data_IF_712202387170
#
_entry.id   IF_712202387170
#
_cell.length_a   1.000
_cell.length_b   1.000
_cell.length_c   1.000
_cell.angle_alpha   90.00
_cell.angle_beta   90.00
_cell.angle_gamma   90.00
#
_symmetry.space_group_name_H-M   'P 1'
#
loop_
_entity.id
_entity.type
_entity.pdbx_description
1 polymer ?
#
# COMPACT_ATOMS: atom_id res chain seq x y z
N UNK A 1 46.69 38.04 -10.19
CA UNK A 1 48.19 37.39 -11.15
C UNK A 1 47.43 35.43 -10.75
N UNK A 2 46.42 35.24 -12.04
CA UNK A 2 46.15 33.61 -11.68
C UNK A 2 46.52 32.82 -12.47
N UNK A 3 47.96 34.08 -13.35
CA UNK A 3 48.92 32.96 -14.13
C UNK A 3 49.91 32.13 -13.18
N UNK A 4 50.44 32.72 -11.74
CA UNK A 4 51.00 32.06 -10.98
C UNK A 4 50.66 30.81 -10.44
N UNK A 5 49.30 30.40 -10.69
CA UNK A 5 48.78 29.26 -9.56
C UNK A 5 48.89 28.46 -10.55
N UNK A 6 49.17 28.57 -11.91
CA UNK A 6 48.90 27.44 -13.08
C UNK A 6 50.12 26.80 -13.58
N UNK A 7 51.58 27.91 -13.37
CA UNK A 7 52.49 27.15 -13.54
C UNK A 7 53.13 26.21 -12.55
N UNK A 8 53.48 24.92 -13.87
CA UNK A 8 54.10 23.74 -13.17
C UNK A 8 55.45 24.53 -12.62
N UNK A 9 56.06 23.74 -11.41
CA UNK A 9 57.16 24.11 -10.49
C UNK A 9 58.04 25.22 -10.57
N UNK A 10 56.83 26.15 -10.23
CA UNK A 10 56.89 27.90 -9.55
C UNK A 10 57.71 27.28 -8.41
N UNK A 11 59.40 27.25 -7.86
CA UNK A 11 59.74 27.27 -6.37
C UNK A 11 59.60 28.57 -5.59
N UNK A 12 58.67 29.55 -6.35
CA UNK A 12 58.36 30.72 -5.39
C UNK A 12 57.02 31.07 -5.11
N UNK A 13 56.26 30.48 -5.01
CA UNK A 13 54.77 30.83 -4.89
C UNK A 13 54.08 29.92 -3.88
N UNK A 14 53.44 30.09 -2.67
CA UNK A 14 52.26 29.63 -2.08
C UNK A 14 51.39 28.93 -2.89
N UNK A 15 51.84 27.73 -3.51
CA UNK A 15 50.19 26.97 -4.11
C UNK A 15 50.70 26.62 -5.56
N UNK A 16 51.98 26.18 -5.65
CA UNK A 16 52.34 25.59 -7.29
C UNK A 16 51.32 24.37 -7.16
N UNK A 17 51.13 23.95 -8.23
CA UNK A 17 50.73 22.45 -8.82
C UNK A 17 52.00 21.79 -8.78
N UNK A 18 51.66 20.98 -8.00
CA UNK A 18 52.81 19.77 -7.61
C UNK A 18 52.95 18.79 -9.12
N UNK A 19 51.35 18.24 -8.90
CA UNK A 19 51.15 17.21 -9.85
C UNK A 19 49.70 17.88 -11.07
N UNK A 20 50.37 18.11 -12.31
CA UNK A 20 48.92 18.22 -13.43
C UNK A 20 48.11 17.03 -13.43
N UNK A 21 46.86 17.38 -13.63
CA UNK A 21 46.03 16.70 -13.79
C UNK A 21 46.03 16.36 -15.09
N UNK A 22 46.15 14.82 -15.13
CA UNK A 22 45.90 13.87 -16.31
C UNK A 22 44.51 13.03 -16.80
N UNK A 23 44.38 12.91 -17.42
CA UNK A 23 43.14 12.05 -17.77
C UNK A 23 43.71 10.56 -17.79
N UNK A 24 42.26 10.01 -17.10
CA UNK A 24 41.64 8.71 -16.69
C UNK A 24 42.47 7.89 -17.66
N UNK A 25 43.45 6.74 -17.83
CA UNK A 25 43.29 5.87 -18.92
C UNK A 25 43.23 4.61 -18.59
N UNK A 26 42.40 3.28 -18.66
CA UNK A 26 41.90 2.26 -18.77
C UNK A 26 42.13 1.67 -20.39
N UNK A 27 42.63 -0.07 -20.29
CA UNK A 27 42.24 -0.82 -21.33
C UNK A 27 41.03 -1.86 -20.81
N UNK A 28 40.62 -2.00 -21.61
CA UNK A 28 39.86 -3.33 -21.18
C UNK A 28 39.79 -4.37 -22.56
N UNK A 29 40.30 -5.44 -22.06
CA UNK A 29 40.51 -6.46 -23.17
C UNK A 29 41.06 -6.10 -24.31
N UNK A 30 41.92 -5.38 -23.92
CA UNK A 30 42.79 -4.80 -25.14
C UNK A 30 42.31 -3.45 -25.99
N UNK A 31 41.48 -2.98 -25.46
CA UNK A 31 40.77 -1.59 -26.28
C UNK A 31 41.25 -0.34 -25.19
N UNK A 32 42.31 1.01 -25.66
CA UNK A 32 42.34 1.70 -24.49
C UNK A 32 41.57 2.42 -24.92
N UNK A 33 40.78 3.40 -23.74
CA UNK A 33 40.13 4.29 -23.37
C UNK A 33 40.14 5.27 -22.92
N UNK A 34 40.64 6.46 -22.93
CA UNK A 34 40.86 7.89 -22.31
C UNK A 34 39.79 8.95 -21.66
N UNK A 35 39.55 9.20 -20.47
CA UNK A 35 38.30 10.04 -20.09
C UNK A 35 39.05 10.76 -19.08
N UNK A 36 38.38 12.14 -19.07
CA UNK A 36 38.67 13.21 -18.29
C UNK A 36 38.36 13.23 -16.57
N UNK A 37 37.86 12.19 -16.54
CA UNK A 37 36.89 11.94 -14.89
C UNK A 37 37.34 10.82 -14.70
N UNK A 38 37.38 10.04 -13.62
CA UNK A 38 37.79 9.24 -12.71
C UNK A 38 36.69 7.73 -12.51
N UNK A 39 35.14 8.56 -13.41
CA UNK A 39 33.99 7.82 -13.55
C UNK A 39 33.36 7.88 -14.98
N UNK A 40 33.81 6.46 -15.18
CA UNK A 40 33.49 6.28 -16.67
C UNK A 40 32.05 5.45 -16.86
N UNK A 41 31.49 5.76 -17.41
CA UNK A 41 30.09 5.44 -17.82
C UNK A 41 29.42 5.08 -19.23
N UNK A 42 30.39 5.06 -19.72
CA UNK A 42 30.31 5.00 -21.21
C UNK A 42 31.21 3.61 -22.09
N UNK A 43 32.08 2.73 -21.19
CA UNK A 43 32.85 1.92 -21.60
C UNK A 43 32.34 0.69 -21.67
N UNK A 44 31.49 -0.10 -20.92
CA UNK A 44 30.60 -1.21 -20.63
C UNK A 44 29.07 -0.71 -20.92
N UNK A 45 28.20 -1.18 -21.49
CA UNK A 45 26.49 -0.78 -21.49
C UNK A 45 26.37 -1.32 -19.98
N UNK A 46 25.34 -0.22 -19.17
CA UNK A 46 24.70 -0.46 -18.16
C UNK A 46 26.16 -0.90 -16.59
N UNK A 47 27.17 -0.51 -17.16
CA UNK A 47 28.25 -0.70 -15.69
C UNK A 47 29.03 1.04 -15.81
N UNK A 48 28.76 1.48 -14.79
CA UNK A 48 29.72 2.41 -14.59
C UNK A 48 30.87 2.13 -13.68
N UNK A 49 32.03 2.48 -14.01
CA UNK A 49 33.42 2.19 -13.61
C UNK A 49 33.35 3.81 -13.01
N UNK A 50 34.05 3.47 -11.31
CA UNK A 50 34.83 4.65 -10.68
C UNK A 50 35.86 3.85 -10.35
N UNK A 51 36.96 4.83 -10.69
CA UNK A 51 38.50 4.42 -10.80
C UNK A 51 39.42 5.02 -9.43
N UNK A 52 39.37 4.13 -8.23
CA UNK A 52 40.12 4.48 -7.52
C UNK A 52 41.28 4.74 -7.24
N UNK A 53 42.35 4.32 -7.86
CA UNK A 53 43.42 4.06 -7.96
C UNK A 53 44.07 3.34 -9.00
N UNK A 54 45.54 4.03 -9.79
CA UNK A 54 46.13 3.54 -10.72
C UNK A 54 46.54 2.19 -10.18
N UNK A 55 47.07 1.31 -11.51
CA UNK A 55 47.85 0.21 -10.73
C UNK A 55 49.17 0.63 -11.05
N UNK A 56 50.31 -0.45 -10.19
CA UNK A 56 51.25 0.17 -9.75
C UNK A 56 52.43 -0.45 -11.23
N UNK A 57 53.23 0.44 -11.78
CA UNK A 57 53.90 0.70 -12.82
C UNK A 57 54.74 -0.61 -12.71
N UNK A 58 54.92 -1.32 -11.80
CA UNK A 58 55.66 -2.91 -11.71
C UNK A 58 54.40 -3.70 -12.07
N UNK A 59 53.09 -3.74 -11.81
CA UNK A 59 52.01 -4.11 -12.39
C UNK A 59 51.74 -4.37 -14.02
N UNK A 60 51.80 -2.95 -14.42
CA UNK A 60 51.69 -2.65 -15.63
C UNK A 60 52.90 -3.17 -16.57
N UNK A 61 53.92 -3.09 -16.20
CA UNK A 61 55.35 -3.97 -16.61
C UNK A 61 55.29 -5.25 -16.75
N UNK A 62 54.68 -5.84 -15.88
CA UNK A 62 54.44 -7.47 -15.63
C UNK A 62 53.06 -7.88 -16.34
N UNK A 63 52.52 -7.03 -16.98
CA UNK A 63 51.33 -7.10 -17.91
C UNK A 63 49.71 -7.78 -16.81
N UNK A 64 50.32 -7.66 -15.71
CA UNK A 64 48.95 -7.90 -14.56
C UNK A 64 47.76 -6.93 -15.28
N UNK A 65 46.64 -8.33 -14.91
CA UNK A 65 45.19 -7.58 -15.13
C UNK A 65 44.54 -7.15 -14.01
N UNK A 66 43.72 -6.43 -13.64
CA UNK A 66 42.60 -6.69 -12.88
C UNK A 66 41.60 -7.10 -13.11
N UNK A 67 40.62 -8.38 -12.92
CA UNK A 67 39.41 -9.19 -12.97
C UNK A 67 38.37 -8.40 -12.61
N UNK A 68 37.24 -8.29 -13.06
CA UNK A 68 36.25 -7.48 -12.61
C UNK A 68 34.94 -8.44 -13.43
N UNK A 69 34.63 -8.66 -11.95
CA UNK A 69 33.35 -9.86 -12.33
C UNK A 69 32.13 -9.12 -11.95
N UNK A 70 31.12 -9.29 -12.91
CA UNK A 70 29.78 -9.00 -13.09
C UNK A 70 28.90 -9.86 -12.12
N UNK A 71 28.41 -10.05 -11.59
CA UNK A 71 27.45 -10.64 -10.58
C UNK A 71 26.11 -9.83 -10.11
N UNK A 72 25.07 -11.02 -9.78
CA UNK A 72 24.01 -10.24 -8.74
C UNK A 72 24.26 -9.49 -7.53
N UNK A 73 23.84 -8.46 -7.37
CA UNK A 73 23.73 -7.80 -6.13
C UNK A 73 22.50 -8.39 -5.17
N UNK A 74 23.01 -9.47 -4.45
CA UNK A 74 22.24 -10.75 -3.47
C UNK A 74 21.49 -8.90 -2.08
N UNK A 75 22.08 -8.23 -2.15
CA UNK A 75 21.48 -7.26 -1.31
C UNK A 75 20.09 -6.89 -1.81
N UNK A 76 20.56 -6.18 -2.72
CA UNK A 76 19.15 -5.62 -3.14
C UNK A 76 18.42 -6.33 -3.75
N UNK A 77 18.18 -7.84 -4.28
CA UNK A 77 17.68 -8.53 -4.69
C UNK A 77 16.46 -9.03 -3.26
N UNK A 78 17.72 -9.34 -2.09
CA UNK A 78 17.17 -9.80 -0.76
C UNK A 78 16.05 -8.34 -0.06
N UNK A 79 16.31 -7.38 -0.47
CA UNK A 79 15.51 -6.17 0.29
C UNK A 79 14.46 -6.06 -1.06
N UNK A 80 14.48 -6.21 -1.97
CA UNK A 80 13.13 -5.93 -2.86
C UNK A 80 12.41 -7.35 -2.87
N UNK A 81 12.73 -8.81 -2.20
CA UNK A 81 12.11 -9.57 -1.75
C UNK A 81 11.09 -9.17 -0.63
N UNK A 82 12.19 -9.12 0.53
CA UNK A 82 11.18 -8.51 1.39
C UNK A 82 10.02 -7.80 1.72
N UNK A 83 10.62 -6.31 0.64
CA UNK A 83 9.73 -5.49 0.58
C UNK A 83 8.07 -5.84 -0.06
N UNK A 84 8.60 -7.17 -0.99
CA UNK A 84 7.34 -7.70 -1.72
C UNK A 84 6.64 -8.58 -0.88
N UNK A 85 7.26 -8.95 0.18
CA UNK A 85 6.48 -10.10 0.66
C UNK A 85 6.23 -8.82 2.33
N UNK A 86 6.39 -8.19 2.51
CA UNK A 86 6.41 -6.98 3.40
C UNK A 86 4.71 -6.34 2.67
N UNK A 87 4.42 -6.02 1.27
CA UNK A 87 3.33 -5.63 0.61
C UNK A 87 2.56 -6.60 0.87
N UNK A 88 2.54 -8.24 0.40
CA UNK A 88 1.66 -9.19 0.31
C UNK A 88 0.99 -9.06 1.91
N UNK A 89 1.84 -8.99 2.70
CA UNK A 89 1.36 -9.27 3.96
C UNK A 89 0.33 -7.96 4.93
N UNK A 90 0.92 -7.12 4.43
CA UNK A 90 0.21 -5.86 5.09
C UNK A 90 -1.64 -6.17 3.96
N UNK A 91 -1.51 -6.33 2.73
CA UNK A 91 -3.01 -6.24 2.30
C UNK A 91 -3.34 -7.41 3.23
N UNK A 92 -2.64 -9.12 3.03
CA UNK A 92 -3.46 -9.74 3.22
C UNK A 92 -3.81 -9.62 5.02
N UNK A 93 -3.21 -9.15 6.02
CA UNK A 93 -3.49 -8.88 7.08
C UNK A 93 -4.62 -7.85 6.96
N UNK A 94 -4.55 -6.62 6.70
CA UNK A 94 -5.53 -5.82 5.98
C UNK A 94 -7.43 -6.33 5.83
N UNK A 95 -6.99 -7.33 5.14
CA UNK A 95 -8.15 -7.79 4.46
C UNK A 95 -8.56 -8.71 5.85
N UNK A 96 -7.88 -9.46 6.89
CA UNK A 96 -8.07 -10.28 8.10
C UNK A 96 -8.80 -9.28 8.84
N UNK A 97 -8.11 -8.36 9.03
CA UNK A 97 -8.79 -7.13 10.14
C UNK A 97 -10.05 -6.62 9.96
N UNK A 98 -10.36 -6.70 8.13
CA UNK A 98 -11.18 -6.16 8.27
C UNK A 98 -12.64 -7.00 8.57
N UNK A 99 -12.08 -8.50 8.00
CA UNK A 99 -13.42 -9.77 7.32
C UNK A 99 -13.70 -10.54 8.98
N UNK A 100 -12.65 -10.85 9.96
CA UNK A 100 -12.55 -11.54 11.08
C UNK A 100 -12.95 -11.01 12.32
N UNK A 101 -13.83 -11.20 12.72
CA UNK A 101 -14.58 -10.71 14.15
C UNK A 101 -13.18 -10.96 15.20
N UNK A 102 -13.72 -10.15 15.82
CA UNK A 102 -12.75 -10.31 17.47
C UNK A 102 -13.07 -11.39 17.70
N UNK A 103 -12.06 -11.79 19.01
CA UNK A 103 -12.40 -13.29 19.22
C UNK A 103 -12.17 -12.37 20.67
N UNK A 104 -12.94 -13.39 21.95
CA UNK A 104 -12.58 -12.97 23.41
C UNK A 104 -11.72 -14.08 23.39
N UNK A 105 -11.13 -14.12 25.12
CA UNK A 105 -10.28 -15.05 25.37
C UNK A 105 -10.17 -16.45 25.85
N UNK A 106 -11.72 -17.18 25.32
CA UNK A 106 -12.01 -18.28 24.94
C UNK A 106 -11.74 -18.34 23.44
N UNK A 107 -11.96 -17.94 22.36
CA UNK A 107 -11.75 -17.85 20.73
C UNK A 107 -12.91 -17.59 21.00
N UNK A 108 -14.06 -17.36 20.92
CA UNK A 108 -15.25 -16.93 20.71
C UNK A 108 -15.71 -15.53 20.04
N UNK A 109 -16.41 -15.41 19.25
CA UNK A 109 -16.85 -14.24 17.94
C UNK A 109 -17.02 -13.09 18.76
N UNK A 110 -16.80 -11.98 19.81
CA UNK A 110 -17.26 -10.53 19.79
C UNK A 110 -18.25 -9.63 19.27
N UNK A 111 -17.62 -8.97 18.27
CA UNK A 111 -17.45 -7.84 17.78
C UNK A 111 -17.41 -8.65 16.37
N UNK A 112 -18.76 -8.60 15.40
CA UNK A 112 -18.10 -8.15 13.65
C UNK A 112 -16.89 -7.55 13.20
N UNK A 113 -16.25 -8.05 11.79
CA UNK A 113 -15.69 -6.74 11.97
C UNK A 113 -16.66 -6.41 10.96
N UNK A 114 -15.88 -5.12 10.23
CA UNK A 114 -16.50 -4.34 8.91
C UNK A 114 -17.55 -4.76 8.04
N UNK A 115 -16.58 -5.71 7.46
CA UNK A 115 -16.71 -6.38 6.26
C UNK A 115 -17.02 -8.08 6.97
N UNK A 116 -17.45 -8.24 7.90
CA UNK A 116 -17.82 -10.13 7.73
C UNK A 116 -18.73 -10.28 7.10
N UNK A 117 -18.46 -11.15 6.27
CA UNK A 117 -19.54 -11.72 5.81
C UNK A 117 -19.75 -11.16 3.77
N UNK A 118 -18.91 -10.33 3.77
CA UNK A 118 -18.53 -9.60 2.32
C UNK A 118 -17.57 -10.47 1.55
N UNK A 119 -17.67 -11.27 0.25
CA UNK A 119 -16.83 -11.97 -0.62
C UNK A 119 -16.38 -11.34 -1.19
N UNK A 120 -16.13 -9.95 -0.99
CA UNK A 120 -15.34 -9.14 -2.11
C UNK A 120 -14.06 -9.03 -1.35
N UNK A 121 -13.51 -8.80 -0.07
CA UNK A 121 -11.89 -8.84 0.44
C UNK A 121 -11.43 -10.35 0.20
N UNK A 122 -11.96 -11.39 0.08
CA UNK A 122 -11.95 -13.08 0.09
C UNK A 122 -11.81 -12.82 -1.14
N UNK A 123 -12.38 -12.59 -2.76
CA UNK A 123 -11.96 -12.70 -3.85
C UNK A 123 -10.72 -12.05 -3.90
N UNK A 124 -10.65 -10.59 -3.83
CA UNK A 124 -9.45 -9.59 -4.00
C UNK A 124 -7.94 -10.42 -3.56
N UNK A 125 -8.20 -11.40 -2.08
CA UNK A 125 -7.01 -12.00 -1.49
C UNK A 125 -6.43 -13.68 -2.47
N UNK A 126 -7.76 -13.90 -2.69
CA UNK A 126 -7.90 -15.38 -3.64
C UNK A 126 -6.78 -15.24 -5.28
N UNK A 127 -7.77 -14.11 -5.42
CA UNK A 127 -6.65 -13.01 -7.01
C UNK A 127 -5.23 -12.86 -7.03
N UNK A 128 -4.85 -12.08 -5.52
CA UNK A 128 -3.38 -12.01 -5.50
C UNK A 128 -2.36 -13.62 -5.24
N UNK A 129 -2.98 -14.59 -4.53
CA UNK A 129 -2.88 -15.90 -4.49
C UNK A 129 -2.57 -16.91 -5.38
N UNK A 130 -3.55 -16.57 -5.95
CA UNK A 130 -3.15 -17.66 -7.14
C UNK A 130 -2.09 -17.70 -8.20
N UNK A 131 -1.53 -16.80 -8.45
CA UNK A 131 -0.46 -16.43 -9.19
C UNK A 131 1.20 -17.00 -8.12
N UNK A 132 0.82 -16.69 -7.28
CA UNK A 132 1.72 -17.11 -6.54
C UNK A 132 2.27 -18.73 -6.12
N UNK A 133 1.78 -19.49 -6.41
CA UNK A 133 1.45 -20.73 -6.94
C UNK A 133 1.81 -21.42 -8.24
N UNK A 134 1.75 -20.65 -8.84
CA UNK A 134 1.65 -21.08 -10.31
C UNK A 134 3.05 -21.16 -10.67
N UNK A 135 3.80 -21.90 -12.07
CA UNK A 135 5.09 -21.90 -11.50
C UNK A 135 5.64 -20.86 -12.82
N UNK A 136 6.67 -20.53 -12.68
CA UNK A 136 7.19 -19.03 -13.23
C UNK A 136 7.93 -19.37 -14.66
N UNK A 137 8.36 -18.21 -15.22
CA UNK A 137 8.86 -18.13 -16.59
C UNK A 137 10.34 -18.56 -16.80
N UNK A 138 11.04 -19.17 -15.24
CA UNK A 138 12.26 -19.54 -15.25
C UNK A 138 12.94 -21.03 -15.38
N UNK A 139 14.30 -20.93 -15.94
CA UNK A 139 14.71 -22.72 -16.37
C UNK A 139 14.72 -23.24 -15.03
N UNK A 140 15.37 -22.71 -14.11
CA UNK A 140 15.98 -22.93 -13.28
C UNK A 140 14.80 -22.71 -12.18
N UNK A 141 14.58 -21.46 -11.42
CA UNK A 141 13.56 -20.93 -10.57
C UNK A 141 12.62 -20.95 -10.94
N UNK A 142 11.68 -21.51 -10.92
CA UNK A 142 10.44 -21.53 -11.14
C UNK A 142 9.13 -21.65 -10.25
N UNK A 143 9.49 -21.60 -8.62
CA UNK A 143 8.75 -21.27 -7.51
C UNK A 143 9.30 -21.09 -6.75
N UNK A 144 8.09 -19.69 -5.87
CA UNK A 144 9.08 -18.71 -4.84
C UNK A 144 9.77 -19.34 -3.75
N UNK A 145 9.37 -20.74 -3.35
CA UNK A 145 9.71 -21.59 -2.31
C UNK A 145 11.32 -22.33 -2.62
N UNK A 146 11.26 -22.19 -3.31
CA UNK A 146 13.12 -22.07 -4.15
C UNK A 146 13.81 -20.87 -3.11
N UNK A 147 13.42 -19.78 -3.39
CA UNK A 147 13.72 -18.51 -2.76
C UNK A 147 13.53 -18.31 -1.12
N UNK A 148 13.17 -19.21 -0.79
CA UNK A 148 12.62 -19.33 0.34
C UNK A 148 11.21 -18.53 0.76
N UNK A 149 10.75 -18.14 0.36
CA UNK A 149 9.49 -17.41 0.26
C UNK A 149 8.06 -18.75 0.20
N UNK A 150 7.69 -18.91 1.04
CA UNK A 150 6.61 -19.91 1.26
C UNK A 150 5.17 -19.13 1.54
N UNK A 151 4.12 -19.73 1.92
CA UNK A 151 3.07 -19.52 2.26
C UNK A 151 2.83 -20.15 3.85
N UNK A 152 2.06 -19.36 4.79
CA UNK A 152 2.09 -19.60 6.10
C UNK A 152 0.59 -20.49 6.16
N UNK A 153 0.14 -21.46 5.98
CA UNK A 153 -0.91 -22.13 6.00
C UNK A 153 -2.02 -21.81 7.02
N UNK A 154 -1.66 -21.28 8.14
CA UNK A 154 -2.52 -20.97 9.31
C UNK A 154 -2.84 -19.80 8.95
N UNK A 155 -1.86 -18.90 8.81
CA UNK A 155 -2.60 -16.86 8.54
C UNK A 155 -2.36 -16.44 7.04
N UNK A 156 -2.12 -17.53 6.20
CA UNK A 156 -2.35 -17.38 4.79
C UNK A 156 -1.01 -16.03 4.47
N UNK A 157 0.09 -15.68 5.38
CA UNK A 157 0.65 -14.45 5.22
C UNK A 157 1.89 -15.54 4.51
N UNK A 158 2.84 -14.83 3.94
CA UNK A 158 4.29 -15.02 3.08
C UNK A 158 5.33 -15.01 4.23
N UNK A 159 6.12 -15.97 4.26
CA UNK A 159 7.32 -16.30 5.15
C UNK A 159 8.25 -15.97 4.18
N UNK A 160 9.32 -15.07 4.94
CA UNK A 160 11.21 -15.11 3.57
C UNK A 160 12.13 -15.79 5.35
N UNK A 161 12.12 -16.98 4.58
CA UNK A 161 13.61 -17.59 4.80
C UNK A 161 14.82 -17.57 3.94
N UNK A 162 15.76 -16.64 5.46
CA UNK A 162 16.96 -16.23 4.33
C UNK A 162 18.18 -16.81 4.33
N UNK A 163 18.38 -18.42 5.10
CA UNK A 163 19.01 -18.97 5.07
C UNK A 163 18.62 -19.99 3.51
N UNK A 164 17.69 -20.49 2.84
CA UNK A 164 17.04 -20.96 1.80
C UNK A 164 17.20 -19.75 1.16
N UNK A 165 17.10 -18.36 1.05
CA UNK A 165 17.49 -17.65 0.03
C UNK A 165 18.65 -17.73 -0.34
N UNK A 166 20.12 -17.55 1.07
CA UNK A 166 21.21 -17.09 0.66
C UNK A 166 21.94 -18.72 -0.25
N UNK A 167 21.62 -19.75 0.29
CA UNK A 167 21.48 -21.29 -0.59
C UNK A 167 21.80 -21.05 -2.19
N UNK A 168 19.96 -20.56 -2.72
CA UNK A 168 19.85 -20.33 -3.82
C UNK A 168 20.16 -19.21 -4.54
N UNK A 169 20.77 -18.41 -3.74
CA UNK A 169 21.71 -17.63 -4.73
C UNK A 169 23.17 -17.66 -4.80
N UNK A 170 23.32 -18.53 -3.55
CA UNK A 170 24.88 -18.77 -3.68
C UNK A 170 25.40 -19.85 -4.29
N UNK A 171 24.47 -20.97 -3.75
CA UNK A 171 25.05 -22.28 -4.06
C UNK A 171 24.39 -23.24 -5.53
N UNK A 172 23.15 -22.57 -5.17
CA UNK A 172 22.41 -23.10 -6.91
C UNK A 172 22.39 -22.08 -7.93
N UNK A 173 22.87 -20.42 -7.63
CA UNK A 173 23.42 -19.63 -8.58
C UNK A 173 22.25 -19.07 -9.27
N UNK A 174 21.37 -19.07 -8.86
CA UNK A 174 19.94 -18.57 -8.97
C UNK A 174 19.50 -17.22 -9.36
N UNK A 175 20.72 -16.10 -8.59
CA UNK A 175 20.12 -14.92 -9.23
C UNK A 175 19.84 -14.62 -10.35
N UNK A 176 20.44 -15.15 -11.62
CA UNK A 176 20.00 -14.45 -13.05
C UNK A 176 18.98 -15.09 -13.36
N UNK A 177 17.98 -15.81 -12.33
CA UNK A 177 17.13 -16.60 -12.93
C UNK A 177 15.61 -15.41 -12.25
N UNK A 178 15.93 -15.21 -10.92
CA UNK A 178 15.64 -14.31 -10.42
C UNK A 178 14.26 -13.23 -11.15
N UNK A 179 15.14 -12.24 -12.04
CA UNK A 179 14.25 -11.96 -13.23
C UNK A 179 13.28 -12.29 -13.93
N UNK A 180 13.64 -13.35 -14.45
CA UNK A 180 12.35 -14.11 -14.85
C UNK A 180 10.94 -15.12 -14.45
N UNK A 181 11.42 -15.19 -13.32
CA UNK A 181 10.68 -15.59 -11.88
C UNK A 181 9.43 -13.83 -12.07
N UNK A 182 10.06 -12.97 -11.64
CA UNK A 182 9.26 -11.66 -11.19
C UNK A 182 8.50 -11.08 -12.66
N UNK A 183 9.38 -10.78 -13.10
CA UNK A 183 9.19 -9.80 -14.61
C UNK A 183 9.01 -10.46 -16.21
N UNK A 184 9.08 -11.82 -16.27
CA UNK A 184 8.83 -13.04 -17.00
C UNK A 184 10.16 -13.11 -17.78
N UNK A 185 9.99 -13.96 -19.05
CA UNK A 185 11.15 -13.95 -20.33
C UNK A 185 10.95 -13.00 -21.60
N UNK A 186 9.68 -12.64 -21.03
CA UNK A 186 9.22 -11.91 -22.86
C UNK A 186 8.44 -12.17 -23.78
N UNK A 187 7.97 -13.71 -23.51
CA UNK A 187 7.11 -14.62 -24.23
C UNK A 187 6.03 -15.41 -22.94
N UNK A 188 6.43 -15.16 -21.38
CA UNK A 188 5.65 -15.59 -20.59
C UNK A 188 5.78 -14.81 -19.66
N UNK A 189 4.63 -14.21 -19.27
CA UNK A 189 4.47 -13.53 -17.77
C UNK A 189 5.04 -13.52 -16.86
N UNK A 190 5.68 -12.89 -16.13
CA UNK A 190 6.05 -13.06 -14.75
C UNK A 190 4.94 -12.53 -13.65
N UNK A 191 5.80 -13.04 -12.59
CA UNK A 191 4.75 -13.17 -11.11
C UNK A 191 4.05 -11.85 -10.88
N UNK A 192 4.80 -10.65 -11.38
CA UNK A 192 3.96 -9.49 -11.00
C UNK A 192 3.49 -9.09 -12.20
N UNK A 193 3.35 -9.40 -13.31
CA UNK A 193 2.49 -9.26 -14.36
C UNK A 193 1.54 -10.25 -14.34
N UNK A 194 1.09 -10.85 -13.50
CA UNK A 194 0.17 -12.10 -13.15
C UNK A 194 -0.46 -11.99 -12.12
N UNK A 195 -0.06 -11.13 -10.68
CA UNK A 195 -0.51 -10.65 -10.13
C UNK A 195 -0.98 -9.19 -10.59
N UNK A 196 -0.70 -8.21 -11.28
CA UNK A 196 -1.16 -7.27 -11.86
C UNK A 196 -2.69 -7.57 -12.50
N UNK A 197 -2.54 -8.36 -13.40
CA UNK A 197 -3.59 -8.84 -14.44
C UNK A 197 -4.57 -9.44 -13.91
N UNK A 198 -4.44 -10.29 -12.44
CA UNK A 198 -5.38 -10.48 -11.38
C UNK A 198 -5.80 -9.63 -10.77
N UNK A 199 -5.11 -8.81 -10.41
CA UNK A 199 -5.72 -7.18 -9.29
C UNK A 199 -6.56 -6.33 -10.41
N UNK A 200 -6.48 -6.11 -11.39
CA UNK A 200 -6.90 -5.60 -12.71
C UNK A 200 -8.42 -5.20 -12.69
N UNK A 201 -9.51 -6.17 -12.68
CA UNK A 201 -10.84 -6.19 -12.56
C UNK A 201 -11.26 -5.94 -11.05
N UNK A 202 -10.31 -5.53 -10.16
CA UNK A 202 -10.56 -4.90 -8.73
C UNK A 202 -11.01 -3.55 -8.71
N UNK A 203 -9.55 -2.94 -9.22
CA UNK A 203 -8.94 -1.66 -9.07
C UNK A 203 -8.97 -0.76 -10.47
N UNK A 204 -9.27 -1.35 -11.98
CA UNK A 204 -9.51 -0.46 -13.24
C UNK A 204 -10.44 -1.38 -13.90
N UNK A 205 -10.99 -0.43 -14.60
CA UNK A 205 -11.91 -1.12 -15.44
C UNK A 205 -11.29 -2.23 -16.66
N UNK A 206 -11.96 -3.50 -16.96
CA UNK A 206 -11.76 -4.18 -17.86
C UNK A 206 -12.82 -4.80 -18.59
N UNK A 207 -12.41 -4.68 -19.50
CA UNK A 207 -13.69 -4.99 -20.83
C UNK A 207 -14.29 -3.76 -21.28
N UNK A 208 -15.84 -3.94 -21.28
CA UNK A 208 -16.83 -2.81 -21.32
C UNK A 208 -17.30 -2.16 -19.55
N UNK A 209 -16.53 -2.98 -18.89
CA UNK A 209 -16.50 -1.59 -17.84
C UNK A 209 -15.03 -0.49 -17.98
N UNK A 210 -15.78 0.56 -17.43
CA UNK A 210 -14.84 1.94 -17.16
C UNK A 210 -14.05 1.52 -16.23
N UNK A 211 -14.78 1.19 -14.98
CA UNK A 211 -13.95 1.53 -13.46
C UNK A 211 -13.96 -0.51 -12.77
N UNK A 212 -13.19 -0.33 -11.75
CA UNK A 212 -12.86 -1.29 -10.84
C UNK A 212 -14.04 -1.82 -10.19
N UNK A 213 -14.26 -2.60 -9.89
CA UNK A 213 -15.15 -3.11 -8.83
C UNK A 213 -14.70 -2.75 -7.24
N UNK A 214 -13.85 -2.26 -6.76
CA UNK A 214 -13.48 -1.54 -5.61
C UNK A 214 -14.40 0.26 -5.90
N UNK A 215 -13.69 0.86 -6.95
CA UNK A 215 -14.93 2.32 -7.32
C UNK A 215 -15.97 2.44 -7.19
N UNK A 216 -16.59 0.84 -7.93
CA UNK A 216 -17.97 0.68 -8.68
C UNK A 216 -18.90 0.58 -7.16
N UNK A 217 -18.36 -0.40 -6.02
CA UNK A 217 -18.20 -0.47 -5.04
C UNK A 217 -19.35 0.69 -3.92
N UNK A 218 -17.56 1.63 -3.72
CA UNK A 218 -17.47 3.09 -3.02
C UNK A 218 -18.41 3.70 -3.48
N UNK A 219 -19.17 3.82 -4.70
CA UNK A 219 -20.12 4.62 -5.20
C UNK A 219 -21.30 4.23 -4.85
N UNK A 220 -21.50 2.94 -5.48
CA UNK A 220 -22.93 2.16 -4.78
C UNK A 220 -23.20 2.46 -2.94
N UNK A 221 -22.50 2.14 -2.57
CA UNK A 221 -22.14 2.15 -0.95
C UNK A 221 -22.70 4.23 -0.53
N UNK A 222 -21.97 5.02 -1.48
CA UNK A 222 -22.38 6.28 -1.06
C UNK A 222 -23.50 6.54 -1.44
N UNK A 223 -23.91 5.87 -2.61
CA UNK A 223 -25.50 6.68 -2.87
C UNK A 223 -26.47 5.92 -1.70
N UNK A 224 -26.21 5.01 -1.22
CA UNK A 224 -26.88 4.47 -0.44
C UNK A 224 -26.93 5.09 0.67
N UNK A 225 -25.44 5.90 1.54
CA UNK A 225 -25.26 6.47 2.56
C UNK A 225 -25.99 8.03 2.02
N UNK A 226 -26.37 8.35 1.12
CA UNK A 226 -26.89 9.54 1.34
C UNK A 226 -28.43 9.76 1.25
N UNK A 227 -28.84 8.10 0.45
CA UNK A 227 -30.24 8.16 0.48
C UNK A 227 -30.91 7.25 1.96
N UNK A 228 -30.26 7.08 2.94
CA UNK A 228 -30.21 6.47 4.16
C UNK A 228 -30.24 8.02 5.17
N UNK A 229 -29.23 8.66 4.82
CA UNK A 229 -29.21 10.40 5.17
C UNK A 229 -30.47 11.36 4.62
N UNK A 230 -30.81 11.06 3.72
CA UNK A 230 -32.08 11.59 3.12
C UNK A 230 -33.05 11.54 3.98
N UNK A 231 -33.70 10.08 4.17
CA UNK A 231 -34.43 9.21 4.51
C UNK A 231 -34.96 9.66 6.50
N UNK A 232 -33.55 9.84 7.06
CA UNK A 232 -33.62 9.95 8.39
C UNK A 232 -33.52 11.85 8.11
N UNK A 233 -33.30 12.65 7.86
CA UNK A 233 -33.52 13.65 7.71
C UNK A 233 -35.39 13.92 7.79
N UNK A 234 -36.63 13.07 6.61
CA UNK A 234 -37.34 13.05 6.24
C UNK A 234 -38.48 12.55 7.65
N UNK A 235 -37.52 11.49 8.31
CA UNK A 235 -38.03 11.11 9.68
C UNK A 235 -38.03 12.09 10.93
N UNK A 236 -36.80 12.49 11.00
CA UNK A 236 -37.10 13.63 12.10
C UNK A 236 -37.62 14.84 11.47
N UNK A 237 -37.98 15.28 10.51
CA UNK A 237 -38.76 16.90 10.33
C UNK A 237 -40.70 16.26 10.22
N UNK A 238 -40.92 14.88 9.94
CA UNK A 238 -41.97 13.99 10.62
C UNK A 238 -42.34 14.00 11.73
N UNK A 239 -41.21 13.57 12.59
CA UNK A 239 -41.13 13.35 14.22
C UNK A 239 -41.78 14.69 14.69
N UNK A 240 -40.85 15.67 14.14
CA UNK A 240 -40.97 17.24 15.15
C UNK A 240 -42.53 17.65 14.36
N UNK A 241 -43.01 17.27 13.13
CA UNK A 241 -44.25 18.03 12.82
C UNK A 241 -45.55 17.15 13.53
N UNK A 242 -45.41 15.90 14.20
CA UNK A 242 -46.42 15.35 14.62
C UNK A 242 -45.94 15.67 16.22
N UNK A 243 -45.15 15.89 16.96
CA UNK A 243 -45.08 16.43 18.49
C UNK A 243 -45.10 18.02 18.21
N UNK A 244 -45.48 18.55 17.12
CA UNK A 244 -46.17 19.50 17.17
C UNK A 244 -47.34 19.68 17.21
N UNK A 245 -47.73 18.76 16.67
CA UNK A 245 -49.44 18.61 16.03
C UNK A 245 -49.73 17.93 17.74
N UNK A 246 -49.31 17.06 17.71
CA UNK A 246 -49.48 16.45 19.86
C UNK A 246 -49.77 17.58 20.89
N UNK A 247 -48.66 18.42 21.20
CA UNK A 247 -48.64 19.13 21.73
C UNK A 247 -49.81 20.68 21.81
N UNK A 248 -50.13 20.95 20.41
CA UNK A 248 -50.84 22.13 20.14
C UNK A 248 -52.51 21.01 20.74
N UNK A 249 -52.67 19.86 20.48
CA UNK A 249 -53.73 19.03 20.83
C UNK A 249 -53.92 19.16 22.20
N UNK A 250 -53.02 18.68 23.05
CA UNK A 250 -52.91 18.33 24.44
C UNK A 250 -53.19 19.83 25.21
N UNK A 251 -52.30 20.86 25.22
CA UNK A 251 -52.89 22.22 25.01
C UNK A 251 -54.39 22.83 24.84
N UNK A 252 -54.60 22.33 23.57
CA UNK A 252 -55.79 23.01 23.89
C UNK A 252 -56.98 22.34 24.16
N UNK A 253 -56.68 20.71 24.80
CA UNK A 253 -57.61 19.85 25.50
C UNK A 253 -57.38 20.37 27.23
N UNK A 254 -56.34 20.83 27.49
CA UNK A 254 -56.12 21.33 28.52
C UNK A 254 -57.18 22.35 28.79
N UNK A 255 -56.89 22.64 28.03
CA UNK A 255 -57.76 24.47 27.99
C UNK A 255 -59.11 24.46 27.77
N UNK A 256 -59.52 23.59 27.58
CA UNK A 256 -60.93 22.94 27.36
C UNK A 256 -61.41 22.26 28.45
N UNK A 257 -60.78 21.51 28.85
CA UNK A 257 -60.96 21.06 30.51
C UNK A 257 -60.95 22.46 31.70
N UNK A 258 -60.14 22.90 31.27
CA UNK A 258 -60.19 23.88 32.36
C UNK A 258 -61.37 24.69 32.64
N UNK A 259 -61.91 25.11 31.52
CA UNK A 259 -63.11 25.84 30.68
C UNK A 259 -64.02 25.03 30.97
N UNK A 260 -64.36 23.87 31.35
CA UNK A 260 -65.56 22.70 31.27
C UNK A 260 -65.28 22.96 33.01
N UNK A 261 -64.47 23.09 34.21
CA UNK A 261 -64.02 23.32 35.13
C UNK A 261 -64.38 24.56 35.92
N UNK A 262 -64.03 25.43 34.79
CA UNK A 262 -64.33 26.98 35.60
C UNK A 262 -66.32 27.44 35.23
N UNK A 263 -66.88 25.96 34.87
CA UNK A 263 -68.40 25.98 34.01
C UNK A 263 -68.84 25.41 35.05
N UNK A 264 -68.43 24.06 35.52
CA UNK A 264 -69.00 23.57 36.38
C UNK A 264 -68.86 24.20 37.96
N UNK A 265 -67.49 24.83 38.08
CA UNK A 265 -67.98 25.33 39.47
C UNK A 265 -68.85 26.99 39.57
N UNK A 266 -68.72 27.65 38.40
CA UNK A 266 -70.28 28.64 38.20
C UNK A 266 -71.13 27.89 38.24
N UNK A 267 -72.21 26.87 37.90
CA UNK A 267 -73.13 26.02 38.23
C UNK A 267 -73.43 25.91 39.45
N UNK A 268 -72.19 25.59 40.07
CA UNK A 268 -72.27 24.84 41.65
C UNK A 268 -72.70 26.28 42.44
N UNK A 269 -72.10 27.33 42.12
CA UNK A 269 -71.88 28.07 43.01
C UNK A 269 -73.24 29.06 42.47
N UNK A 270 -74.13 29.18 41.54
CA UNK A 270 -75.41 28.95 41.05
C UNK A 270 -76.57 28.17 41.82
N UNK A 271 -75.69 27.15 42.05
CA UNK A 271 -77.08 26.28 42.95
C UNK A 271 -77.04 26.29 44.26
N UNK A 272 -75.64 26.47 44.89
CA UNK A 272 -75.62 27.24 46.30
C UNK A 272 -76.38 28.51 46.89
N UNK A 273 -76.15 29.87 46.05
CA UNK A 273 -76.85 30.42 45.51
C UNK A 273 -78.64 30.62 45.86
N UNK A 274 -79.17 29.65 45.05
CA UNK A 274 -80.66 29.00 44.58
C UNK A 274 -80.83 28.80 46.20
N UNK A 275 -80.08 27.66 46.83
CA UNK A 275 -80.11 27.06 47.57
C UNK A 275 -80.23 27.94 49.09
N UNK A 276 -79.20 29.09 49.07
CA UNK A 276 -79.25 29.98 49.97
C UNK A 276 -80.57 30.86 50.20
N UNK A 277 -81.61 31.38 48.96
CA UNK A 277 -82.47 32.11 48.43
C UNK A 277 -83.79 31.27 49.47
N UNK A 278 -83.59 29.63 49.16
CA UNK A 278 -84.90 29.07 49.59
C UNK A 278 -84.96 28.89 51.36
N UNK A 279 -83.72 29.07 51.57
CA UNK A 279 -83.98 29.01 53.51
C UNK A 279 -83.90 30.33 53.76
N UNK A 280 -84.09 31.47 53.40
CA UNK A 280 -84.46 32.72 54.01
C UNK A 280 -85.96 32.92 53.75
#
# INVERSE_FOLDING_TARGET
>A
NADAFLKPNSTTGAGGVITKAQSAKISIDGLELVRNTNRIEDALEGITLDLTAAQSSTDLADGKTISVTVGVDKGSVKSNLQKFVDAYNAVANGISTLTKPSLDDDGKPTVPAQLTGDPLPRSILAAIREPLSQVGAGDKLTVLAQLGITTNQKTGALDFDDKKFTAAMTDKKLGGEVQKLFSGDGTNPGLLDRMTSAIKPFTQGVGSMTEGILTTRTKTLDITKKKLSDQQDALDRRVATLTAVLTKKYNDMDTLVGKLKATASNITSMFEALNAQKKG
#
